data_IF_285908540105
#
_entry.id   IF_285908540105
#
_cell.length_a   1.000
_cell.length_b   1.000
_cell.length_c   1.000
_cell.angle_alpha   90.00
_cell.angle_beta   90.00
_cell.angle_gamma   90.00
#
_symmetry.space_group_name_H-M   'P 1'
#
loop_
_entity.id
_entity.type
_entity.pdbx_description
1 polymer ?
#
# COMPACT_ATOMS: atom_id res chain seq x y z
N UNK A 1 -23.32 -55.64 35.20
CA UNK A 1 -22.50 -54.42 34.90
C UNK A 1 -22.07 -54.17 33.66
N UNK A 2 -21.68 -54.75 33.14
CA UNK A 2 -21.19 -54.67 31.04
C UNK A 2 -22.39 -53.59 30.42
N UNK A 3 -23.48 -53.46 30.90
CA UNK A 3 -24.25 -52.56 29.90
C UNK A 3 -24.17 -50.75 30.06
N UNK A 4 -23.75 -50.72 31.40
CA UNK A 4 -23.42 -49.27 31.99
C UNK A 4 -22.21 -48.40 31.02
N UNK A 5 -21.27 -49.37 30.84
CA UNK A 5 -19.95 -48.70 30.45
C UNK A 5 -19.57 -48.34 28.84
N UNK A 6 -20.76 -49.82 28.52
CA UNK A 6 -20.82 -49.32 26.81
C UNK A 6 -22.15 -47.64 26.52
N UNK A 7 -22.99 -47.76 27.53
CA UNK A 7 -23.86 -46.80 27.12
C UNK A 7 -23.01 -45.05 27.38
N UNK A 8 -22.21 -45.50 28.67
CA UNK A 8 -21.38 -44.53 28.73
C UNK A 8 -20.48 -44.04 28.30
N UNK A 9 -19.79 -45.05 27.04
CA UNK A 9 -18.79 -44.78 26.40
C UNK A 9 -19.52 -44.25 24.50
N UNK A 10 -20.82 -45.04 24.52
CA UNK A 10 -21.50 -43.74 22.96
C UNK A 10 -22.11 -42.49 23.77
N UNK A 11 -22.12 -42.31 25.01
CA UNK A 11 -22.66 -41.18 24.84
C UNK A 11 -20.85 -39.68 25.36
N UNK A 12 -19.99 -40.64 25.26
CA UNK A 12 -18.83 -39.60 25.11
C UNK A 12 -18.41 -39.51 23.45
N UNK A 13 -19.00 -40.50 23.10
CA UNK A 13 -18.12 -40.61 21.43
C UNK A 13 -19.54 -39.59 21.17
N UNK A 14 -20.55 -39.77 20.85
CA UNK A 14 -21.94 -39.08 20.58
C UNK A 14 -20.92 -36.86 20.66
N UNK A 15 -20.61 -36.85 22.19
CA UNK A 15 -20.43 -35.73 22.40
C UNK A 15 -19.10 -35.59 21.63
N UNK A 16 -18.26 -36.18 21.65
CA UNK A 16 -17.10 -35.19 20.80
C UNK A 16 -17.02 -35.19 18.77
N UNK A 17 -18.30 -36.34 18.49
CA UNK A 17 -18.63 -35.90 17.22
C UNK A 17 -19.81 -34.53 17.47
N UNK A 18 -20.32 -34.17 18.09
CA UNK A 18 -21.16 -32.97 18.17
C UNK A 18 -20.57 -31.79 18.40
N UNK A 19 -19.40 -31.91 18.76
CA UNK A 19 -18.28 -30.85 19.23
C UNK A 19 -17.39 -30.54 17.93
N UNK A 20 -17.23 -31.07 17.02
CA UNK A 20 -17.01 -31.07 15.83
C UNK A 20 -16.98 -30.26 14.64
N UNK A 21 -18.94 -29.74 14.80
CA UNK A 21 -19.24 -29.18 13.89
C UNK A 21 -19.35 -27.79 14.02
N UNK A 22 -19.08 -26.93 14.67
CA UNK A 22 -18.68 -25.88 15.31
C UNK A 22 -17.53 -25.02 14.97
N UNK A 23 -16.28 -25.65 14.47
CA UNK A 23 -15.28 -24.56 13.83
C UNK A 23 -15.40 -24.51 12.46
N UNK A 24 -16.40 -24.13 11.99
CA UNK A 24 -16.45 -23.78 10.02
C UNK A 24 -16.43 -22.06 10.53
N UNK A 25 -15.32 -21.50 11.06
CA UNK A 25 -15.00 -20.32 11.51
C UNK A 25 -14.43 -19.61 9.36
N UNK A 26 -15.53 -19.20 8.73
CA UNK A 26 -15.05 -18.66 7.39
C UNK A 26 -13.47 -18.24 7.34
N UNK A 27 -12.42 -18.93 6.47
CA UNK A 27 -11.20 -18.02 6.40
C UNK A 27 -11.68 -16.97 5.92
N UNK A 28 -12.46 -15.63 6.07
CA UNK A 28 -12.43 -14.52 4.98
C UNK A 28 -11.53 -13.38 5.11
N UNK A 29 -9.96 -13.89 5.62
CA UNK A 29 -9.14 -12.41 5.58
C UNK A 29 -8.42 -12.72 4.16
N UNK A 30 -8.93 -12.44 3.08
CA UNK A 30 -9.00 -11.91 1.82
C UNK A 30 -8.60 -10.81 1.61
N UNK A 31 -7.13 -10.32 1.97
CA UNK A 31 -7.02 -9.12 2.32
C UNK A 31 -6.61 -7.95 1.16
N UNK A 32 -7.73 -7.74 1.04
CA UNK A 32 -8.01 -6.25 0.09
C UNK A 32 -6.55 -5.52 -0.57
N UNK A 33 -6.74 -5.97 -1.76
CA UNK A 33 -5.68 -5.07 -2.27
C UNK A 33 -5.24 -3.26 -2.14
N UNK A 34 -4.15 -3.23 -1.80
CA UNK A 34 -4.04 -1.74 -1.84
C UNK A 34 -3.65 -0.83 -2.71
N UNK A 35 -3.55 -1.53 -4.20
CA UNK A 35 -3.76 -1.26 -5.90
C UNK A 35 -4.94 -1.32 -5.80
N UNK A 36 -5.62 -0.59 -7.17
CA UNK A 36 -6.87 -0.92 -8.32
C UNK A 36 -6.24 -1.94 -8.96
N UNK A 37 -6.87 -2.70 -9.80
CA UNK A 37 -6.32 -3.46 -10.91
C UNK A 37 -5.60 -2.93 -11.82
N UNK A 38 -5.92 -1.88 -12.48
CA UNK A 38 -5.09 -1.42 -13.42
C UNK A 38 -4.08 -0.71 -13.35
N UNK A 39 -3.79 -0.31 -11.74
CA UNK A 39 -2.73 0.38 -10.81
C UNK A 39 -1.65 -1.31 -11.13
N UNK A 40 -2.19 -2.41 -10.45
CA UNK A 40 -1.48 -3.68 -9.94
C UNK A 40 -0.92 -4.26 -11.61
N UNK A 41 -1.64 -3.86 -12.92
CA UNK A 41 -1.36 -4.08 -14.11
C UNK A 41 0.05 -2.75 -14.50
N UNK A 42 -0.61 -1.69 -14.16
CA UNK A 42 0.80 -0.32 -14.86
C UNK A 42 2.14 -1.13 -13.72
N UNK A 43 2.16 -1.02 -12.24
CA UNK A 43 3.17 -2.04 -11.51
C UNK A 43 3.95 -2.81 -12.49
N UNK A 44 3.15 -3.65 -12.93
CA UNK A 44 3.55 -5.07 -13.61
C UNK A 44 4.28 -4.24 -14.94
N UNK A 45 3.55 -4.22 -16.19
CA UNK A 45 4.24 -3.46 -17.11
C UNK A 45 5.57 -2.22 -16.90
N UNK A 46 5.34 -1.97 -15.77
CA UNK A 46 6.61 -0.74 -15.34
C UNK A 46 8.23 -2.15 -15.15
N UNK A 47 8.41 -2.29 -15.96
CA UNK A 47 9.69 -2.92 -15.60
C UNK A 47 11.07 -2.23 -15.35
N UNK A 48 11.04 -0.75 -15.43
CA UNK A 48 11.99 0.04 -15.17
C UNK A 48 11.57 0.81 -14.01
N UNK A 49 12.79 0.53 -12.87
CA UNK A 49 12.24 1.16 -11.80
C UNK A 49 11.69 2.58 -11.48
N UNK A 50 12.40 3.56 -11.90
CA UNK A 50 12.25 4.52 -11.90
C UNK A 50 10.42 4.91 -12.53
N UNK A 51 10.20 3.89 -13.49
CA UNK A 51 8.52 4.48 -14.16
C UNK A 51 7.73 3.46 -13.10
N UNK A 52 7.73 2.00 -12.32
CA UNK A 52 7.60 1.66 -11.16
C UNK A 52 7.21 2.59 -10.45
N UNK A 53 8.13 3.62 -10.19
CA UNK A 53 8.23 4.68 -8.98
C UNK A 53 6.89 5.12 -8.99
N UNK A 54 6.85 6.18 -10.30
CA UNK A 54 5.61 7.24 -10.90
C UNK A 54 4.69 6.09 -10.54
N UNK A 55 4.58 5.25 -10.94
CA UNK A 55 2.95 4.52 -10.71
C UNK A 55 2.71 4.48 -9.33
N UNK A 56 3.74 3.69 -8.05
CA UNK A 56 3.12 4.29 -6.72
C UNK A 56 2.89 5.73 -6.57
N UNK A 57 3.56 6.60 -6.74
CA UNK A 57 3.50 8.10 -6.38
C UNK A 57 2.14 8.26 -7.01
N UNK A 58 1.92 7.70 -8.08
CA UNK A 58 0.10 8.35 -8.60
C UNK A 58 -0.43 7.94 -8.08
N UNK A 59 -0.15 6.50 -7.81
CA UNK A 59 -1.29 5.69 -6.96
C UNK A 59 -1.27 6.50 -5.59
N UNK A 60 -0.51 6.83 -4.65
CA UNK A 60 -0.52 7.37 -3.18
C UNK A 60 -1.63 9.02 -4.02
N UNK A 61 -1.20 9.78 -4.57
CA UNK A 61 -1.93 10.96 -5.25
C UNK A 61 -3.57 10.62 -5.05
N UNK A 62 -4.00 10.00 -5.94
CA UNK A 62 -5.10 9.42 -5.86
C UNK A 62 -6.13 8.55 -4.84
N UNK A 63 -4.52 8.57 -3.65
CA UNK A 63 -5.86 8.00 -2.42
C UNK A 63 -5.97 9.38 -1.78
N UNK A 64 -5.22 10.24 -1.67
CA UNK A 64 -5.05 11.62 -1.26
C UNK A 64 -6.17 12.66 -1.72
N UNK A 65 -6.27 12.76 -3.56
CA UNK A 65 -7.65 12.99 -3.96
C UNK A 65 -8.90 12.52 -2.92
N UNK A 66 -8.85 11.43 -3.02
CA UNK A 66 -10.03 10.70 -2.18
C UNK A 66 -10.56 11.33 -0.93
N UNK A 67 -9.51 11.04 -0.15
CA UNK A 67 -9.27 11.19 1.82
C UNK A 67 -9.57 12.90 1.70
N UNK A 68 -9.42 14.18 0.63
CA UNK A 68 -9.20 15.47 1.01
C UNK A 68 -10.38 15.76 0.12
N UNK A 69 -11.42 15.03 -0.46
CA UNK A 69 -12.58 15.52 -1.22
C UNK A 69 -12.25 16.55 -2.30
N UNK A 70 -11.55 16.07 -2.97
CA UNK A 70 -10.87 17.28 -3.93
C UNK A 70 -11.94 17.23 -5.14
N UNK A 71 -12.43 18.23 -5.64
CA UNK A 71 -13.00 18.05 -6.82
C UNK A 71 -12.33 17.56 -8.28
N UNK A 72 -12.71 16.75 -8.92
CA UNK A 72 -12.01 16.27 -9.94
C UNK A 72 -12.71 17.56 -11.25
N UNK A 73 -11.89 18.56 -11.32
CA UNK A 73 -12.64 19.62 -11.79
C UNK A 73 -12.35 20.05 -13.47
N UNK A 74 -12.28 18.78 -14.27
CA UNK A 74 -12.16 19.07 -16.01
C UNK A 74 -12.27 17.43 -16.07
N UNK A 75 -13.64 17.19 -16.55
CA UNK A 75 -14.32 16.32 -16.78
C UNK A 75 -13.65 15.47 -18.00
N UNK A 76 -13.01 15.90 -18.77
CA UNK A 76 -11.77 15.52 -20.52
C UNK A 76 -10.71 14.84 -19.20
N UNK A 77 -10.03 15.77 -18.59
CA UNK A 77 -9.08 15.35 -17.59
C UNK A 77 -9.56 13.70 -17.06
N UNK A 78 -10.29 14.15 -16.39
CA UNK A 78 -11.00 12.94 -15.04
C UNK A 78 -11.36 11.93 -16.15
N UNK A 79 -11.74 11.43 -17.29
CA UNK A 79 -12.25 10.83 -18.13
C UNK A 79 -10.52 10.18 -18.90
N UNK A 80 -9.44 11.44 -19.25
CA UNK A 80 -8.21 10.28 -19.18
C UNK A 80 -7.65 9.41 -18.09
N UNK A 81 -7.51 9.89 -16.84
CA UNK A 81 -7.17 9.50 -15.85
C UNK A 81 -7.61 8.09 -15.20
N UNK A 82 -8.74 8.11 -15.68
CA UNK A 82 -9.73 7.25 -15.31
C UNK A 82 -9.61 5.92 -16.36
N UNK A 83 -9.17 6.17 -17.77
CA UNK A 83 -9.03 5.13 -18.25
C UNK A 83 -7.47 5.02 -18.71
N UNK A 84 -6.68 5.86 -17.85
CA UNK A 84 -5.12 5.42 -17.97
C UNK A 84 -4.72 4.71 -16.50
N UNK A 85 -5.45 5.70 -15.37
CA UNK A 85 -5.52 4.46 -14.08
C UNK A 85 -6.51 3.81 -13.51
N UNK A 86 -7.51 4.00 -13.69
CA UNK A 86 -8.69 3.10 -13.47
C UNK A 86 -9.71 4.09 -12.71
N UNK A 87 -10.57 3.23 -12.35
CA UNK A 87 -11.87 4.17 -11.37
C UNK A 87 -10.99 4.56 -9.68
N UNK A 88 -11.10 5.72 -9.25
CA UNK A 88 -10.58 6.37 -8.20
C UNK A 88 -11.04 5.20 -7.13
N UNK A 89 -9.33 5.18 -6.22
CA UNK A 89 -9.69 4.19 -4.99
C UNK A 89 -11.04 4.34 -4.06
N UNK A 90 -11.37 3.36 -3.74
CA UNK A 90 -12.93 3.56 -3.04
C UNK A 90 -12.46 2.94 -1.62
N UNK A 91 -13.00 2.65 -0.92
CA UNK A 91 -13.13 2.29 0.41
C UNK A 91 -13.39 3.20 1.61
N UNK A 92 -13.39 2.56 2.94
CA UNK A 92 -13.32 4.10 4.21
C UNK A 92 -11.58 4.79 3.82
N UNK A 93 -12.10 5.79 4.90
CA UNK A 93 -10.92 6.25 4.91
C UNK A 93 -9.66 5.91 5.83
N UNK A 94 -9.72 5.36 6.62
CA UNK A 94 -8.99 4.53 7.69
C UNK A 94 -8.12 3.88 6.03
N UNK A 95 -9.07 2.55 5.27
CA UNK A 95 -8.45 1.79 4.66
C UNK A 95 -7.78 2.29 3.34
N UNK A 96 -7.93 3.62 2.92
CA UNK A 96 -7.50 4.64 2.30
C UNK A 96 -6.00 4.92 2.59
N UNK A 97 -5.60 5.55 3.89
CA UNK A 97 -4.77 6.16 4.59
C UNK A 97 -3.40 4.69 4.58
N UNK A 98 -3.96 3.63 5.32
CA UNK A 98 -3.58 2.05 5.26
C UNK A 98 -2.93 1.62 3.93
N UNK A 99 -3.96 2.03 2.91
CA UNK A 99 -3.26 1.82 1.44
C UNK A 99 -1.89 2.60 1.48
N UNK A 100 -1.90 4.06 1.59
CA UNK A 100 -0.94 5.08 1.28
C UNK A 100 0.79 4.06 1.79
N UNK A 101 -0.03 3.78 3.35
CA UNK A 101 0.94 3.22 3.90
C UNK A 101 1.74 2.25 3.11
N UNK A 102 0.87 1.23 2.76
CA UNK A 102 1.53 -0.22 2.39
C UNK A 102 2.16 0.22 0.87
N UNK A 103 2.03 1.60 0.22
CA UNK A 103 2.53 1.79 -1.54
C UNK A 103 3.70 2.17 -1.23
N UNK A 104 3.73 2.87 0.46
CA UNK A 104 5.43 3.45 0.33
C UNK A 104 6.10 2.66 0.49
N UNK A 105 5.80 1.49 1.29
CA UNK A 105 6.38 0.52 2.11
C UNK A 105 6.94 -0.44 0.63
N UNK A 106 5.94 -0.89 -0.64
CA UNK A 106 6.16 -1.18 -1.60
C UNK A 106 7.16 -0.51 -2.53
N UNK A 107 7.01 0.73 -2.59
CA UNK A 107 7.93 1.33 -3.17
C UNK A 107 9.43 1.18 -2.82
N UNK A 108 9.83 1.10 -1.93
CA UNK A 108 10.66 1.34 -1.12
C UNK A 108 11.61 -0.27 -1.20
N UNK A 109 10.36 -1.11 -0.90
CA UNK A 109 11.01 -2.87 -1.26
C UNK A 109 11.40 -2.63 -2.71
N UNK A 110 10.37 -2.42 -3.30
CA UNK A 110 10.95 -2.36 -4.79
C UNK A 110 12.82 -1.68 -5.33
N UNK A 111 12.59 -0.46 -4.76
CA UNK A 111 13.99 0.39 -4.86
C UNK A 111 15.17 -0.41 -4.10
N UNK A 112 14.82 -1.09 -3.08
CA UNK A 112 16.01 -1.84 -2.25
C UNK A 112 16.41 -3.33 -2.39
N UNK A 113 15.45 -4.12 -3.71
CA UNK A 113 15.29 -5.30 -4.32
C UNK A 113 15.96 -4.75 -5.30
N UNK A 114 16.06 -3.90 -6.20
CA UNK A 114 16.73 -3.29 -7.34
C UNK A 114 18.43 -2.93 -6.59
N UNK A 115 18.62 -2.13 -5.76
CA UNK A 115 19.47 -1.76 -5.19
C UNK A 115 20.38 -3.22 -4.69
N UNK A 116 20.15 -4.54 -4.15
CA UNK A 116 20.70 -5.24 -3.38
C UNK A 116 20.62 -6.33 -4.57
N UNK A 117 20.56 -6.43 -5.44
CA UNK A 117 20.55 -6.51 -7.04
C UNK A 117 21.57 -6.13 -8.11
N UNK A 118 20.93 -4.87 -8.33
CA UNK A 118 21.93 -3.86 -9.44
C UNK A 118 22.84 -2.73 -8.57
N UNK A 119 23.58 -2.67 -7.74
CA UNK A 119 23.89 -1.22 -7.32
C UNK A 119 24.47 -0.51 -7.86
N UNK A 120 24.36 -0.75 -9.49
CA UNK A 120 25.23 0.38 -10.07
C UNK A 120 24.01 0.64 -11.06
N UNK A 121 22.82 0.20 -11.01
CA UNK A 121 21.46 1.05 -12.07
C UNK A 121 21.64 2.02 -12.28
N UNK A 122 21.51 2.86 -13.44
CA UNK A 122 21.57 4.23 -13.37
C UNK A 122 20.59 4.85 -13.13
N UNK A 123 19.06 4.29 -12.86
CA UNK A 123 17.66 4.31 -12.65
C UNK A 123 17.70 4.26 -11.25
N UNK A 124 18.56 3.89 -10.72
CA UNK A 124 18.39 3.76 -9.00
C UNK A 124 18.34 5.51 -8.33
N UNK A 125 19.00 6.35 -8.94
CA UNK A 125 19.21 7.56 -8.65
C UNK A 125 17.67 8.51 -8.86
N UNK A 126 17.15 8.08 -10.10
CA UNK A 126 16.19 8.46 -10.62
C UNK A 126 15.02 8.46 -10.12
N UNK A 127 14.73 6.77 -9.68
CA UNK A 127 13.59 6.53 -9.37
C UNK A 127 13.52 7.32 -7.49
N UNK A 128 15.04 6.80 -6.71
CA UNK A 128 14.61 7.63 -5.46
C UNK A 128 14.20 9.28 -5.51
N UNK A 129 14.81 9.71 -6.35
CA UNK A 129 14.34 11.55 -6.37
C UNK A 129 13.23 11.68 -6.55
N UNK A 130 12.17 10.31 -7.75
CA UNK A 130 10.86 10.52 -7.86
C UNK A 130 10.39 10.51 -6.55
N UNK A 131 10.42 9.20 -5.85
CA UNK A 131 10.13 8.78 -4.79
C UNK A 131 9.89 9.96 -3.81
N UNK A 132 10.93 10.35 -3.41
CA UNK A 132 11.81 11.56 -2.93
C UNK A 132 10.49 13.21 -2.67
N UNK A 133 10.42 13.14 -4.15
CA UNK A 133 9.59 14.40 -4.76
C UNK A 133 8.01 13.94 -4.46
N UNK A 134 7.56 12.65 -4.67
CA UNK A 134 5.82 12.19 -3.98
C UNK A 134 6.27 12.06 -2.43
N UNK A 135 7.31 12.20 -1.74
CA UNK A 135 7.40 12.03 0.32
C UNK A 135 7.18 13.28 0.54
N UNK A 136 7.83 14.12 -0.03
CA UNK A 136 7.61 15.78 0.34
C UNK A 136 6.53 16.48 -0.17
N UNK A 137 5.90 15.79 -0.79
CA UNK A 137 4.32 16.69 -1.00
C UNK A 137 3.11 15.38 -0.41
N UNK A 138 3.52 14.38 -0.21
CA UNK A 138 2.45 13.84 1.40
C UNK A 138 2.74 13.97 2.29
N UNK A 139 3.94 14.23 2.92
CA UNK A 139 4.25 14.40 4.71
C UNK A 139 3.43 15.44 5.01
N UNK A 140 3.22 17.02 4.39
CA UNK A 140 2.86 18.33 4.77
C UNK A 140 0.82 17.31 4.91
N UNK A 141 0.66 16.43 3.74
CA UNK A 141 -0.71 16.16 3.84
C UNK A 141 -1.00 15.08 5.08
N UNK A 142 -0.26 14.22 5.15
CA UNK A 142 -0.29 12.91 6.41
C UNK A 142 -0.19 13.76 7.58
N UNK A 143 0.54 14.78 7.59
CA UNK A 143 0.59 15.70 9.04
C UNK A 143 -0.68 15.97 9.44
N UNK A 144 -1.06 16.94 8.52
CA UNK A 144 -2.89 17.28 8.05
C UNK A 144 -3.95 16.36 8.61
N UNK A 145 -3.58 14.76 8.26
CA UNK A 145 -4.77 14.11 8.39
C UNK A 145 -4.50 13.36 9.75
N UNK A 146 -3.41 13.86 10.64
CA UNK A 146 -3.04 12.90 11.58
C UNK A 146 -3.78 14.19 12.67
N UNK A 147 -3.51 15.54 12.42
CA UNK A 147 -4.10 15.86 13.61
C UNK A 147 -5.78 16.56 13.58
N UNK A 148 -5.60 15.81 12.51
CA UNK A 148 -7.85 15.46 12.22
C UNK A 148 -8.23 14.30 12.97
N UNK A 149 -7.71 12.94 12.89
CA UNK A 149 -8.09 11.91 13.53
C UNK A 149 -7.69 11.66 14.99
N UNK A 150 -9.10 11.23 15.65
CA UNK A 150 -8.59 10.72 16.84
C UNK A 150 -8.72 8.87 16.64
N UNK A 151 -8.87 8.23 15.24
CA UNK A 151 -8.94 7.11 15.77
C UNK A 151 -7.56 6.09 15.36
N UNK A 152 -6.89 5.19 16.45
CA UNK A 152 -6.20 4.36 16.49
C UNK A 152 -5.09 3.65 15.63
N UNK A 153 -6.48 3.60 14.69
CA UNK A 153 -5.69 2.60 13.79
C UNK A 153 -5.57 3.50 12.20
N UNK A 154 -6.01 4.74 12.56
CA UNK A 154 -5.94 5.58 11.02
C UNK A 154 -4.36 6.18 11.80
N UNK A 155 -4.30 6.94 13.58
CA UNK A 155 -3.03 7.41 13.57
C UNK A 155 -1.82 6.11 13.38
N UNK A 156 -2.26 5.13 13.53
CA UNK A 156 -1.29 4.01 13.18
C UNK A 156 -0.71 3.92 12.01
N UNK A 157 -1.57 4.08 10.72
CA UNK A 157 -0.88 3.87 9.17
C UNK A 157 -0.53 5.59 9.29
N UNK A 158 -1.35 6.56 9.84
CA UNK A 158 -0.79 8.07 9.13
C UNK A 158 1.12 7.62 9.84
N UNK A 159 1.53 7.45 10.81
CA UNK A 159 3.01 7.63 11.62
C UNK A 159 3.63 6.94 10.49
N UNK A 160 2.90 5.32 10.45
CA UNK A 160 3.91 4.54 9.25
C UNK A 160 4.43 5.11 8.20
N UNK A 161 3.32 5.77 7.45
CA UNK A 161 3.45 6.62 6.27
C UNK A 161 4.14 8.16 6.49
N UNK A 162 4.59 8.57 7.18
CA UNK A 162 5.36 10.02 7.65
C UNK A 162 6.57 9.41 7.84
N UNK A 163 6.76 8.04 8.39
CA UNK A 163 8.29 7.55 8.90
C UNK A 163 8.68 6.95 7.47
N UNK A 164 8.06 6.32 6.73
CA UNK A 164 8.22 6.62 5.13
C UNK A 164 9.01 7.26 4.59
N UNK A 165 8.35 8.35 4.84
CA UNK A 165 7.93 9.54 3.78
C UNK A 165 9.67 10.13 4.13
N UNK A 166 9.67 10.17 5.52
CA UNK A 166 10.92 10.51 6.59
C UNK A 166 12.15 9.94 5.56
N UNK A 167 12.32 9.01 6.11
CA UNK A 167 13.18 7.95 5.35
C UNK A 167 13.98 8.04 3.82
N UNK A 168 12.21 8.26 3.06
CA UNK A 168 12.86 8.34 1.61
C UNK A 168 13.71 9.74 1.37
N UNK A 169 12.88 10.97 2.16
CA UNK A 169 13.89 12.12 1.95
C UNK A 169 14.79 12.24 3.05
N UNK A 170 15.48 11.40 3.62
CA UNK A 170 16.93 11.26 4.28
C UNK A 170 17.96 10.59 3.05
N UNK A 171 17.42 9.73 2.57
CA UNK A 171 17.88 8.88 1.71
C UNK A 171 18.16 9.81 0.30
N UNK A 172 17.08 10.27 -0.17
CA UNK A 172 17.64 11.05 -0.82
C UNK A 172 18.55 11.89 -0.80
N UNK A 173 18.96 13.06 0.16
CA UNK A 173 20.03 13.72 0.68
C UNK A 173 21.15 12.94 0.61
N UNK A 174 21.34 11.65 0.45
CA UNK A 174 22.58 10.96 0.47
C UNK A 174 22.51 10.71 -1.06
N UNK A 175 22.17 10.89 -1.88
CA UNK A 175 22.61 10.77 -3.47
C UNK A 175 22.97 11.93 -4.48
N UNK A 176 24.14 11.90 -5.04
CA UNK A 176 24.80 12.80 -5.32
C UNK A 176 24.00 13.44 -7.32
N UNK A 177 24.10 14.37 -6.49
CA UNK A 177 23.25 16.03 -7.84
C UNK A 177 24.40 14.97 -8.98
N UNK A 178 22.83 14.96 -10.14
CA UNK A 178 23.46 14.66 -11.50
C UNK A 178 24.49 15.58 -11.77
N UNK A 179 25.52 15.08 -12.30
CA UNK A 179 26.44 15.97 -13.04
C UNK A 179 25.63 16.24 -13.98
N UNK A 180 25.80 17.57 -14.55
CA UNK A 180 24.94 17.86 -15.60
C UNK A 180 25.77 17.38 -16.73
N UNK A 181 25.02 16.92 -17.32
CA UNK A 181 25.58 16.73 -19.07
C UNK A 181 25.75 17.77 -19.93
N UNK A 182 27.15 17.91 -19.47
CA UNK A 182 27.35 19.16 -20.53
C UNK A 182 26.92 18.73 -22.03
N UNK A 183 25.54 19.61 -22.50
CA UNK A 183 25.32 19.80 -23.93
C UNK A 183 26.27 19.05 -25.17
N UNK A 184 26.73 18.39 -25.28
CA UNK A 184 27.71 18.68 -26.57
C UNK A 184 26.90 18.93 -27.94
#
# INVERSE_FOLDING_TARGET
MKNNNLKFAILILSLFVSIQMFFTTSAFAQRRDYLNELEIELVRDAQMIDLRTEVFVKAIDRRFLVINNQPVTDDKKSKKDSEKWGELPVGTRSELLLDIEKILAAAIDNIDDVAVRDKKSELLPKAVRILADGANRFLPQLKSQLDKTNDQKEKGAIIGAIDFCNQIIEASAKIPADAKKKKS
#
